data_IF_562868820098
#
_entry.id   IF_562868820098
#
_cell.length_a   1.000
_cell.length_b   1.000
_cell.length_c   1.000
_cell.angle_alpha   90.00
_cell.angle_beta   90.00
_cell.angle_gamma   90.00
#
_symmetry.space_group_name_H-M   'P 1'
#
loop_
_entity.id
_entity.type
_entity.pdbx_description
1 polymer ?
#
# COMPACT_ATOMS: atom_id res chain seq x y z
N UNK A 1 1.89 27.85 -12.24
CA UNK A 1 0.80 26.35 -12.11
C UNK A 1 0.88 25.47 -11.31
N UNK A 2 -0.10 25.63 -10.65
CA UNK A 2 -0.53 25.69 -9.37
C UNK A 2 -1.06 24.08 -9.18
N UNK A 3 -0.14 23.25 -8.63
CA UNK A 3 0.25 21.79 -8.79
C UNK A 3 -1.23 20.95 -7.47
N UNK A 4 -1.82 21.77 -7.13
CA UNK A 4 -2.83 20.97 -6.09
C UNK A 4 -3.05 20.16 -6.84
N UNK A 5 -3.12 18.66 -6.34
CA UNK A 5 -4.01 18.13 -6.67
C UNK A 5 -5.23 17.67 -6.71
N UNK A 6 -6.26 18.12 -7.71
CA UNK A 6 -7.90 17.93 -7.46
C UNK A 6 -8.42 16.96 -6.61
N UNK A 7 -9.16 17.55 -5.57
CA UNK A 7 -9.56 16.66 -4.74
C UNK A 7 -10.40 15.26 -4.93
N UNK A 8 -11.21 16.06 -6.40
CA UNK A 8 -12.09 14.87 -7.40
C UNK A 8 -11.56 13.44 -7.60
N UNK A 9 -9.60 13.77 -8.12
CA UNK A 9 -8.91 13.22 -8.66
C UNK A 9 -8.56 12.23 -7.92
N UNK A 10 -7.98 12.57 -6.85
CA UNK A 10 -7.29 11.84 -5.57
C UNK A 10 -8.41 11.19 -5.67
N UNK A 11 -9.51 11.18 -4.74
CA UNK A 11 -10.83 10.39 -4.88
C UNK A 11 -11.08 9.52 -5.53
N UNK A 12 -10.90 9.65 -6.74
CA UNK A 12 -11.08 8.43 -7.92
C UNK A 12 -9.65 7.92 -7.87
N UNK A 13 -8.39 8.19 -8.09
CA UNK A 13 -7.36 7.24 -7.69
C UNK A 13 -7.10 6.22 -6.43
N UNK A 14 -7.99 6.84 -5.07
CA UNK A 14 -7.92 6.24 -3.67
C UNK A 14 -8.87 5.24 -4.02
N UNK A 15 -10.19 5.26 -4.85
CA UNK A 15 -11.21 4.24 -5.12
C UNK A 15 -10.95 3.37 -5.57
N UNK A 16 -9.44 3.67 -7.40
CA UNK A 16 -9.60 2.95 -7.69
C UNK A 16 -8.20 2.04 -7.49
N UNK A 17 -7.57 2.30 -6.90
CA UNK A 17 -6.39 1.51 -5.70
C UNK A 17 -7.17 0.58 -5.03
N UNK A 18 -8.22 1.06 -4.54
CA UNK A 18 -8.97 0.16 -3.17
C UNK A 18 -9.28 -1.40 -4.24
N UNK A 19 -10.31 -0.61 -4.95
CA UNK A 19 -10.39 -1.64 -6.16
C UNK A 19 -9.58 -3.09 -6.54
N UNK A 20 -8.42 -2.13 -6.87
CA UNK A 20 -7.04 -3.17 -7.42
C UNK A 20 -6.59 -3.72 -6.13
N UNK A 21 -6.16 -3.48 -5.15
CA UNK A 21 -6.07 -4.13 -3.94
C UNK A 21 -7.16 -5.09 -3.83
N UNK A 22 -8.14 -5.12 -3.58
CA UNK A 22 -8.87 -5.82 -3.21
C UNK A 22 -8.91 -7.04 -3.84
N UNK A 23 -8.84 -7.19 -5.58
CA UNK A 23 -8.90 -7.97 -6.19
C UNK A 23 -7.81 -8.91 -6.32
N UNK A 24 -6.50 -7.99 -6.22
CA UNK A 24 -5.07 -8.71 -6.15
C UNK A 24 -5.34 -9.59 -4.85
N UNK A 25 -6.11 -9.05 -3.72
CA UNK A 25 -6.10 -10.10 -2.02
C UNK A 25 -6.88 -11.01 -2.29
N UNK A 26 -8.07 -10.71 -3.49
CA UNK A 26 -8.48 -12.28 -3.63
C UNK A 26 -7.75 -13.25 -4.68
N UNK A 27 -6.98 -12.66 -5.60
CA UNK A 27 -6.44 -13.40 -6.99
C UNK A 27 -4.89 -14.36 -6.07
N UNK A 28 -4.86 -13.76 -5.09
CA UNK A 28 -3.54 -13.82 -3.75
C UNK A 28 -3.73 -15.39 -3.38
N UNK A 29 -5.43 -15.05 -2.46
CA UNK A 29 -5.86 -15.77 -1.36
C UNK A 29 -6.12 -16.80 -2.53
N UNK A 30 -6.90 -17.29 -3.21
CA UNK A 30 -7.14 -18.54 -4.71
C UNK A 30 -5.82 -18.95 -5.02
N UNK A 31 -4.90 -18.66 -5.14
CA UNK A 31 -3.91 -19.08 -5.62
C UNK A 31 -3.09 -19.34 -4.70
N UNK A 32 -2.89 -18.99 -3.32
CA UNK A 32 -1.72 -19.18 -2.02
C UNK A 32 -2.57 -20.32 -1.75
N UNK A 33 -3.69 -20.71 -1.56
CA UNK A 33 -5.03 -21.05 -0.61
C UNK A 33 -5.09 -22.66 -1.50
N UNK A 34 -5.69 -22.42 -2.30
CA UNK A 34 -6.37 -23.52 -3.42
C UNK A 34 -5.92 -23.86 -4.79
N UNK A 35 -4.89 -22.67 -5.49
CA UNK A 35 -4.37 -23.45 -6.60
C UNK A 35 -3.17 -23.47 -6.74
N UNK A 36 -2.62 -23.32 -5.38
CA UNK A 36 -0.97 -23.64 -5.18
C UNK A 36 -0.80 -24.19 -4.77
N UNK A 37 -1.54 -25.63 -4.14
CA UNK A 37 -1.27 -26.80 -3.39
C UNK A 37 -0.19 -27.74 -4.62
N UNK A 38 -0.93 -27.54 -5.91
CA UNK A 38 0.22 -28.88 -7.02
C UNK A 38 1.45 -28.34 -6.80
N UNK A 39 1.17 -26.71 -7.34
CA UNK A 39 2.65 -25.98 -7.37
C UNK A 39 3.71 -26.70 -6.86
N UNK A 40 3.47 -26.02 -5.31
CA UNK A 40 4.18 -26.25 -4.09
C UNK A 40 4.57 -27.54 -3.37
N UNK A 41 3.42 -28.44 -3.95
CA UNK A 41 4.34 -30.09 -3.83
C UNK A 41 5.19 -30.60 -4.71
N UNK A 42 5.23 -29.63 -5.78
CA UNK A 42 6.34 -30.02 -6.73
C UNK A 42 7.57 -29.39 -6.66
N UNK A 43 7.62 -28.21 -5.97
CA UNK A 43 8.88 -27.69 -4.88
C UNK A 43 9.61 -28.54 -4.17
N UNK A 44 11.13 -28.36 -4.11
CA UNK A 44 12.05 -28.58 -3.19
C UNK A 44 11.48 -28.21 -1.91
N UNK A 45 11.87 -28.70 -0.80
CA UNK A 45 11.21 -28.10 0.58
C UNK A 45 11.83 -26.91 0.64
N UNK A 46 13.15 -26.53 0.49
CA UNK A 46 13.43 -25.17 0.57
C UNK A 46 12.76 -24.08 -0.33
N UNK A 47 12.56 -24.12 -1.26
CA UNK A 47 11.60 -23.93 -2.34
C UNK A 47 9.72 -23.39 -1.71
N UNK A 48 9.38 -24.43 -0.73
CA UNK A 48 8.48 -24.35 -0.23
C UNK A 48 8.11 -23.33 0.85
N UNK A 49 9.27 -23.29 1.31
CA UNK A 49 9.45 -22.34 2.68
C UNK A 49 9.30 -21.22 1.80
N UNK A 50 10.39 -20.72 0.82
CA UNK A 50 10.41 -19.92 0.22
C UNK A 50 8.56 -19.23 -0.56
N UNK A 51 8.47 -19.66 -1.07
CA UNK A 51 6.83 -19.76 -1.00
C UNK A 51 5.69 -19.53 -0.36
N UNK A 52 6.16 -19.81 1.06
CA UNK A 52 4.96 -19.25 2.16
C UNK A 52 5.62 -18.22 2.45
N UNK A 53 6.75 -17.99 2.57
CA UNK A 53 7.37 -16.54 3.17
C UNK A 53 7.10 -15.76 1.97
N UNK A 54 7.11 -15.58 0.42
CA UNK A 54 6.32 -14.26 -0.32
C UNK A 54 5.44 -14.55 -0.10
N UNK A 55 4.14 -15.22 -0.11
CA UNK A 55 2.82 -15.48 0.18
C UNK A 55 2.64 -14.22 1.49
N UNK A 56 3.19 -14.67 2.24
CA UNK A 56 3.31 -13.84 4.00
C UNK A 56 3.59 -12.27 3.77
N UNK A 57 4.73 -12.27 3.06
CA UNK A 57 5.14 -10.82 2.51
C UNK A 57 4.44 -10.05 1.44
N UNK A 58 3.30 -10.67 0.54
CA UNK A 58 2.19 -10.41 -0.14
C UNK A 58 1.27 -9.80 0.58
N UNK A 59 0.70 -10.58 1.69
CA UNK A 59 -0.60 -10.16 2.52
C UNK A 59 0.26 -9.17 3.02
N UNK A 60 0.97 -8.89 3.87
CA UNK A 60 1.15 -8.10 4.62
C UNK A 60 1.36 -6.48 3.59
N UNK A 61 1.60 -6.89 2.81
CA UNK A 61 2.07 -5.77 1.86
C UNK A 61 0.42 -5.18 1.46
N UNK A 62 -0.10 -6.23 0.99
CA UNK A 62 -1.92 -5.79 1.09
C UNK A 62 -2.52 -5.14 2.11
N UNK A 63 -2.25 -5.45 3.58
CA UNK A 63 -3.21 -5.36 4.43
C UNK A 63 -2.41 -3.86 4.47
N UNK A 64 -1.15 -3.29 4.91
CA UNK A 64 -0.83 -1.53 4.46
C UNK A 64 -1.35 -0.73 3.83
N UNK A 65 -0.88 -1.49 2.35
CA UNK A 65 -2.06 -0.53 1.56
C UNK A 65 -3.81 -0.61 1.56
N UNK A 66 -4.00 -1.59 2.29
CA UNK A 66 -5.54 -1.45 2.27
C UNK A 66 -5.82 -0.83 3.63
N UNK A 67 -5.54 -0.40 5.01
CA UNK A 67 -5.56 -0.04 5.75
C UNK A 67 -5.06 1.28 5.66
N UNK A 68 -3.94 1.96 4.81
CA UNK A 68 -4.14 2.85 4.07
C UNK A 68 -5.11 3.83 3.52
N UNK A 69 -5.42 2.83 2.27
CA UNK A 69 -6.67 3.03 1.84
C UNK A 69 -8.08 3.61 2.43
N UNK A 70 -8.05 2.96 2.96
CA UNK A 70 -9.45 3.29 4.48
C UNK A 70 -9.48 4.18 5.14
N UNK A 71 -8.17 4.24 5.33
CA UNK A 71 -8.45 5.82 6.79
C UNK A 71 -8.50 7.20 5.17
N UNK A 72 -7.82 6.59 3.90
CA UNK A 72 -8.57 7.91 3.67
C UNK A 72 -9.69 8.25 2.82
N UNK A 73 -10.23 7.17 2.55
CA UNK A 73 -12.19 6.61 2.66
C UNK A 73 -12.34 7.23 3.91
N UNK A 74 -12.18 7.12 4.92
CA UNK A 74 -12.41 8.12 6.15
C UNK A 74 -12.31 9.18 5.97
N UNK A 75 -11.39 9.93 5.80
CA UNK A 75 -11.35 11.38 5.53
C UNK A 75 -12.35 11.75 4.68
N UNK A 76 -12.74 11.19 3.26
CA UNK A 76 -13.01 11.69 2.31
C UNK A 76 -14.50 11.85 2.64
N UNK A 77 -15.28 10.95 3.76
CA UNK A 77 -15.84 10.37 4.21
C UNK A 77 -16.47 11.69 5.30
N UNK A 78 -15.65 12.20 5.64
CA UNK A 78 -15.60 13.55 7.15
C UNK A 78 -15.20 12.78 8.49
N UNK A 79 -15.43 11.39 8.43
CA UNK A 79 -14.98 10.54 9.76
C UNK A 79 -13.93 10.17 10.58
N UNK A 80 -12.73 11.00 9.75
CA UNK A 80 -11.25 11.13 10.05
C UNK A 80 -11.06 12.56 9.43
N UNK A 81 -10.55 13.40 10.74
CA UNK A 81 -9.63 14.53 10.15
C UNK A 81 -8.17 13.93 9.19
N UNK A 82 -8.25 15.38 8.24
CA UNK A 82 -6.92 14.98 7.03
C UNK A 82 -5.46 14.66 8.21
N UNK A 83 -5.84 15.76 9.46
CA UNK A 83 -4.58 16.03 10.20
C UNK A 83 -4.27 14.27 11.27
N UNK A 84 -5.41 13.79 11.63
CA UNK A 84 -5.09 12.50 12.28
C UNK A 84 -4.92 11.61 11.58
N UNK A 85 -5.27 11.66 9.98
CA UNK A 85 -4.64 10.86 8.79
C UNK A 85 -3.45 10.47 9.02
N UNK A 86 -2.86 11.27 8.88
CA UNK A 86 -1.08 11.52 9.00
C UNK A 86 -0.51 11.43 10.27
N UNK A 87 -1.65 10.70 11.00
CA UNK A 87 -0.74 10.08 12.42
C UNK A 87 0.08 9.32 11.98
N UNK A 88 1.64 9.24 12.57
CA UNK A 88 2.49 7.72 12.40
C UNK A 88 1.89 6.62 12.29
N UNK A 89 1.03 5.84 12.99
CA UNK A 89 0.47 4.57 13.37
C UNK A 89 -1.17 4.64 11.74
N UNK A 90 -0.97 5.42 11.48
CA UNK A 90 -1.81 5.69 9.88
C UNK A 90 -1.27 6.00 8.94
N UNK A 91 0.17 5.77 8.48
CA UNK A 91 1.14 5.57 7.18
C UNK A 91 0.90 4.85 6.88
N UNK A 92 1.35 4.53 5.84
CA UNK A 92 1.11 2.96 4.76
C UNK A 92 2.57 2.34 5.55
N UNK A 93 3.79 3.02 6.00
CA UNK A 93 4.74 2.01 6.65
C UNK A 93 5.31 1.47 5.58
N UNK A 94 6.72 0.79 5.64
CA UNK A 94 7.17 -0.13 5.18
C UNK A 94 6.90 -1.03 4.77
N UNK A 95 6.96 -2.04 3.34
CA UNK A 95 6.69 -2.91 2.89
C UNK A 95 8.05 -3.72 3.13
N UNK A 96 7.43 -4.97 3.44
CA UNK A 96 8.33 -6.11 3.30
C UNK A 96 9.18 -6.41 2.18
N UNK A 97 10.61 -6.83 2.69
CA UNK A 97 11.39 -7.09 1.44
C UNK A 97 11.61 -8.29 0.62
N UNK A 98 11.54 -8.57 -0.57
CA UNK A 98 11.55 -9.46 -1.65
C UNK A 98 12.96 -9.55 -1.72
N UNK A 99 13.19 -11.00 -1.63
CA UNK A 99 14.45 -11.30 -2.41
C UNK A 99 14.29 -11.56 -3.72
N UNK A 100 15.07 -11.12 -4.69
CA UNK A 100 15.11 -11.13 -6.23
C UNK A 100 15.08 -12.54 -7.04
N UNK A 101 16.71 -13.04 -6.15
CA UNK A 101 16.59 -14.43 -6.68
C UNK A 101 16.11 -15.60 -5.96
N UNK A 102 15.73 -15.00 -5.07
CA UNK A 102 14.26 -16.22 -3.83
C UNK A 102 13.28 -16.39 -5.09
N UNK A 103 12.50 -14.64 -5.22
CA UNK A 103 11.69 -14.61 -6.34
C UNK A 103 11.99 -15.75 -7.68
N UNK A 104 12.67 -15.41 -8.25
CA UNK A 104 13.10 -16.40 -9.74
C UNK A 104 12.94 -17.35 -9.74
N UNK A 105 13.17 -18.36 -8.78
CA UNK A 105 12.91 -19.44 -8.74
C UNK A 105 11.74 -20.19 -8.58
N UNK A 106 10.39 -19.22 -8.11
CA UNK A 106 9.39 -19.36 -7.71
C UNK A 106 8.62 -19.44 -9.32
N UNK A 107 7.35 -20.25 -9.06
CA UNK A 107 6.12 -20.19 -10.03
C UNK A 107 5.75 -19.22 -10.73
N UNK A 108 6.04 -18.95 -12.42
CA UNK A 108 5.20 -17.57 -12.59
C UNK A 108 4.53 -17.00 -12.25
N UNK A 109 3.02 -17.84 -11.73
CA UNK A 109 1.76 -16.65 -11.78
C UNK A 109 2.43 -16.41 -9.99
N UNK A 110 3.04 -17.22 -9.29
CA UNK A 110 3.24 -16.53 -8.06
C UNK A 110 3.98 -15.09 -7.82
N UNK A 111 5.29 -15.08 -9.09
CA UNK A 111 5.81 -13.86 -9.33
C UNK A 111 5.24 -12.96 -9.70
N UNK A 112 4.49 -13.23 -10.41
CA UNK A 112 3.35 -11.91 -11.00
C UNK A 112 2.73 -11.15 -10.02
N UNK A 113 2.12 -12.08 -8.85
CA UNK A 113 1.37 -11.95 -8.05
C UNK A 113 2.09 -10.94 -6.88
N UNK A 114 3.03 -11.46 -6.48
CA UNK A 114 4.20 -10.73 -5.90
C UNK A 114 4.97 -9.62 -6.58
N UNK A 115 5.13 -9.49 -7.57
CA UNK A 115 5.51 -8.12 -7.95
C UNK A 115 4.59 -7.22 -8.56
N UNK A 116 3.00 -7.39 -8.83
CA UNK A 116 1.89 -6.87 -8.66
C UNK A 116 2.03 -5.72 -7.36
N UNK A 117 2.09 -6.85 -6.03
CA UNK A 117 1.45 -6.31 -5.10
C UNK A 117 2.57 -5.70 -4.59
N UNK A 118 4.34 -5.11 -5.21
CA UNK A 118 5.21 -4.29 -4.65
C UNK A 118 4.81 -3.04 -5.57
N UNK A 119 4.55 -3.46 -6.42
CA UNK A 119 4.15 -1.94 -7.51
C UNK A 119 3.03 -1.33 -7.27
N UNK A 120 2.14 -1.91 -6.69
CA UNK A 120 0.42 -1.57 -5.99
C UNK A 120 1.06 -0.66 -4.72
N UNK A 121 1.93 -1.54 -3.58
CA UNK A 121 2.58 -0.28 -2.20
C UNK A 121 3.57 0.33 -2.98
N UNK A 122 4.03 0.72 -3.98
CA UNK A 122 4.73 1.52 -4.14
C UNK A 122 4.54 2.98 -5.05
N UNK A 123 3.55 2.66 -5.70
CA UNK A 123 2.45 3.44 -6.29
C UNK A 123 1.43 3.98 -4.63
N UNK A 124 0.90 3.38 -4.01
CA UNK A 124 0.09 3.87 -2.61
C UNK A 124 1.31 4.41 -2.00
N UNK A 125 2.42 4.05 -2.24
CA UNK A 125 3.58 5.01 -0.91
C UNK A 125 3.33 6.14 -1.75
N UNK A 126 4.04 6.86 -2.76
CA UNK A 126 3.63 8.02 -3.61
C UNK A 126 2.95 8.90 -3.37
N UNK A 127 1.64 8.19 -3.11
CA UNK A 127 0.56 9.02 -3.07
C UNK A 127 0.25 9.46 -1.43
N UNK A 128 0.78 8.48 -0.30
CA UNK A 128 0.84 8.96 0.71
C UNK A 128 2.06 10.11 1.47
N UNK A 129 3.33 10.13 0.60
CA UNK A 129 3.67 11.42 0.28
C UNK A 129 3.35 12.59 0.02
N UNK A 130 2.94 12.74 -1.21
CA UNK A 130 2.11 13.46 -1.61
C UNK A 130 0.80 14.03 -0.49
N UNK A 131 0.11 13.16 -0.22
CA UNK A 131 -1.03 13.68 1.33
C UNK A 131 -0.26 14.29 2.47
N UNK A 132 1.07 13.68 2.75
CA UNK A 132 2.04 14.21 3.92
C UNK A 132 2.61 15.75 3.18
N UNK A 133 2.89 15.91 2.30
CA UNK A 133 3.54 17.24 1.81
C UNK A 133 2.53 18.18 1.63
N UNK A 134 0.99 18.08 1.31
CA UNK A 134 0.00 18.61 1.40
C UNK A 134 -0.77 19.37 2.63
N UNK A 135 -0.32 18.36 3.58
CA UNK A 135 -0.79 19.09 5.20
C UNK A 135 0.62 20.25 5.64
N UNK A 136 -0.13 21.45 6.27
CA UNK A 136 0.45 23.11 6.56
C UNK A 136 1.21 22.54 7.79
N UNK A 137 2.84 22.71 7.12
CA UNK A 137 3.75 22.18 8.55
C UNK A 137 3.77 22.92 9.48
N UNK A 138 3.77 22.92 11.03
CA UNK A 138 3.25 23.37 12.21
C UNK A 138 4.38 24.31 12.41
N UNK A 139 5.45 24.15 11.79
CA UNK A 139 6.48 24.75 11.62
C UNK A 139 5.73 27.09 10.97
N UNK A 140 5.06 26.74 9.60
CA UNK A 140 4.33 27.72 9.26
C UNK A 140 3.47 28.42 9.83
N UNK A 141 2.54 27.12 10.36
CA UNK A 141 1.54 27.54 11.52
C UNK A 141 1.67 28.67 12.41
N UNK A 142 2.78 28.30 12.91
CA UNK A 142 4.06 28.61 14.27
C UNK A 142 4.38 30.63 13.82
N UNK A 143 4.72 30.53 12.59
CA UNK A 143 5.04 31.07 11.78
C UNK A 143 4.42 32.50 11.71
N UNK A 144 3.42 31.68 10.79
CA UNK A 144 2.00 33.06 10.49
C UNK A 144 1.28 33.76 11.97
N UNK A 145 1.30 32.71 12.57
CA UNK A 145 1.18 33.40 13.97
C UNK A 145 2.14 34.41 14.60
N UNK A 146 3.19 34.25 14.44
CA UNK A 146 3.99 35.29 15.17
C UNK A 146 3.86 36.58 14.11
N UNK A 147 3.79 36.31 12.70
CA UNK A 147 3.89 37.50 11.63
C UNK A 147 2.80 38.54 11.66
N UNK A 148 1.05 37.42 12.10
CA UNK A 148 -0.23 38.41 12.37
C UNK A 148 0.00 38.94 13.68
N UNK A 149 0.93 38.70 14.84
CA UNK A 149 1.13 39.35 16.05
C UNK A 149 1.56 40.95 16.29
N UNK A 150 2.29 41.22 15.02
CA UNK A 150 3.02 42.55 15.22
C UNK A 150 2.11 43.60 13.85
#
# INVERSE_FOLDING_TARGET
>A
MDGRTDPDLRRRLTEGLYSEAMLLADEARSYFDLGGRGDRDGLAPVQRVAFSCEALKLTTRLMHVIAWLLTQRAVDAGELSAADACAPTRRLGDAPVTDGDMLATMPPRARGLVATSIDLHRRVARLDRTVADDMPNPAHLLHDRLVAAF
#
